data_IF_659644828824
#
_entry.id   IF_659644828824
#
_cell.length_a   1.000
_cell.length_b   1.000
_cell.length_c   1.000
_cell.angle_alpha   90.00
_cell.angle_beta   90.00
_cell.angle_gamma   90.00
#
_symmetry.space_group_name_H-M   'P 1'
#
loop_
_entity.id
_entity.type
_entity.pdbx_description
1 polymer ?
#
# COMPACT_ATOMS: atom_id res chain seq x y z
N UNK A 1 -28.38 -13.91 15.57
CA UNK A 1 -26.99 -13.74 15.11
C UNK A 1 -26.78 -12.21 15.70
N UNK A 2 -25.87 -12.29 17.22
CA UNK A 2 -25.32 -10.86 17.29
C UNK A 2 -24.45 -10.13 16.67
N UNK A 3 -24.82 -8.78 16.13
CA UNK A 3 -24.18 -7.87 16.04
C UNK A 3 -22.92 -6.91 16.74
N UNK A 4 -22.14 -7.54 16.13
CA UNK A 4 -20.93 -6.80 17.40
C UNK A 4 -20.48 -5.18 16.53
N UNK A 5 -21.34 -4.36 17.07
CA UNK A 5 -21.18 -3.14 17.22
C UNK A 5 -19.51 -2.80 17.55
N UNK A 6 -18.75 -2.48 16.41
CA UNK A 6 -17.82 -1.72 17.13
C UNK A 6 -17.68 0.05 17.03
N UNK A 7 -17.71 0.12 18.58
CA UNK A 7 -17.61 1.36 19.21
C UNK A 7 -16.49 1.90 18.94
N UNK A 8 -16.31 2.59 18.04
CA UNK A 8 -15.07 3.51 18.06
C UNK A 8 -14.89 4.54 18.97
N UNK A 9 -14.06 5.06 19.65
CA UNK A 9 -13.51 5.47 20.52
C UNK A 9 -12.61 6.26 20.11
N UNK A 10 -12.62 8.05 19.78
CA UNK A 10 -11.86 8.97 20.13
C UNK A 10 -11.36 9.44 21.56
N UNK A 11 -10.43 9.43 21.67
CA UNK A 11 -9.61 10.19 23.08
C UNK A 11 -8.53 11.13 22.92
N UNK A 12 -9.05 12.42 23.00
CA UNK A 12 -8.53 14.12 23.37
C UNK A 12 -7.19 13.79 24.25
N UNK A 13 -6.03 12.94 23.31
CA UNK A 13 -4.79 13.39 24.08
C UNK A 13 -3.88 14.86 23.98
N UNK A 14 -4.08 15.83 25.29
CA UNK A 14 -2.93 16.41 25.27
C UNK A 14 -1.94 16.04 25.47
N UNK A 15 -0.97 16.66 24.25
CA UNK A 15 0.63 16.39 24.25
C UNK A 15 1.03 18.13 23.71
N UNK A 16 2.12 18.09 24.29
CA UNK A 16 2.84 19.51 23.85
C UNK A 16 3.90 19.21 22.73
N UNK A 17 4.09 17.72 22.58
CA UNK A 17 5.43 16.93 21.48
C UNK A 17 4.71 17.61 19.86
N UNK A 18 6.03 18.14 19.59
CA UNK A 18 5.44 18.66 18.12
C UNK A 18 5.69 17.51 16.72
N UNK A 19 4.60 16.73 16.29
CA UNK A 19 4.71 15.36 15.35
C UNK A 19 4.54 15.48 14.06
N UNK A 20 4.95 17.00 13.82
CA UNK A 20 4.76 17.66 12.29
C UNK A 20 5.70 17.07 11.21
N UNK A 21 7.06 17.35 12.07
CA UNK A 21 7.86 16.34 11.25
C UNK A 21 7.98 14.88 11.10
N UNK A 22 7.28 14.23 12.04
CA UNK A 22 7.50 12.69 11.92
C UNK A 22 6.01 12.57 10.83
N UNK A 23 4.87 13.17 11.05
CA UNK A 23 3.94 12.97 9.84
C UNK A 23 4.23 13.25 8.24
N UNK A 24 5.05 14.51 8.00
CA UNK A 24 5.65 15.00 7.07
C UNK A 24 6.88 13.83 6.31
N UNK A 25 7.32 12.86 7.39
CA UNK A 25 8.73 12.08 6.96
C UNK A 25 7.41 10.89 6.84
N UNK A 26 6.75 10.36 7.49
CA UNK A 26 5.78 9.29 7.32
C UNK A 26 5.09 9.61 5.91
N UNK A 27 4.46 10.28 5.77
CA UNK A 27 4.01 11.43 4.94
C UNK A 27 4.39 10.75 3.28
N UNK A 28 5.62 10.61 3.25
CA UNK A 28 6.89 10.96 2.29
C UNK A 28 7.54 9.46 2.45
N UNK A 29 7.79 8.65 3.55
CA UNK A 29 8.09 7.48 3.21
C UNK A 29 7.15 6.38 2.64
N UNK A 30 5.76 6.60 2.92
CA UNK A 30 4.02 5.84 1.96
C UNK A 30 4.21 6.12 0.98
N UNK A 31 4.33 7.25 0.49
CA UNK A 31 4.16 7.95 -0.93
C UNK A 31 5.77 7.11 -2.08
N UNK A 32 6.50 7.65 -1.45
CA UNK A 32 7.92 6.18 -1.68
C UNK A 32 8.06 5.06 -1.72
N UNK A 33 7.42 4.27 -0.78
CA UNK A 33 7.22 2.94 -0.57
C UNK A 33 6.09 2.32 -1.84
N UNK A 34 4.91 3.40 -2.33
CA UNK A 34 3.89 3.49 -3.15
C UNK A 34 4.40 3.59 -4.45
N UNK A 35 5.58 4.42 -4.98
CA UNK A 35 5.74 4.78 -6.07
C UNK A 35 6.94 3.52 -6.29
N UNK A 36 7.78 3.08 -5.79
CA UNK A 36 8.55 1.93 -6.04
C UNK A 36 7.68 0.60 -5.90
N UNK A 37 6.88 0.19 -5.88
CA UNK A 37 5.86 -0.86 -5.75
C UNK A 37 5.10 -0.62 -7.03
N UNK A 38 4.91 0.66 -7.27
CA UNK A 38 4.10 0.50 -8.67
C UNK A 38 4.80 0.92 -9.82
N UNK A 39 5.70 1.13 -9.83
CA UNK A 39 6.87 0.96 -11.02
C UNK A 39 7.73 -0.22 -11.24
N UNK A 40 7.60 -0.81 -10.16
CA UNK A 40 7.72 -2.33 -10.01
C UNK A 40 6.67 -3.72 -11.03
N UNK A 41 5.76 -2.91 -11.04
CA UNK A 41 4.58 -3.84 -11.42
C UNK A 41 4.68 -4.62 -12.73
N UNK A 42 4.61 -5.54 -12.92
CA UNK A 42 5.01 -6.13 -14.40
C UNK A 42 3.20 -6.15 -14.94
N UNK A 43 3.08 -6.42 -15.77
CA UNK A 43 1.80 -6.72 -16.65
C UNK A 43 1.44 -8.04 -17.19
N UNK A 44 0.79 -8.73 -17.19
CA UNK A 44 0.59 -10.17 -18.29
C UNK A 44 -0.54 -9.96 -18.73
N UNK A 45 -0.32 -10.30 -20.27
CA UNK A 45 -1.03 -10.22 -21.09
C UNK A 45 -1.56 -11.82 -20.94
N UNK A 46 -3.31 -11.80 -20.58
CA UNK A 46 -3.97 -12.94 -21.06
C UNK A 46 -5.44 -12.68 -21.93
N UNK A 47 -5.29 -13.55 -22.98
CA UNK A 47 -6.14 -14.22 -23.84
C UNK A 47 -7.35 -14.73 -23.42
N UNK A 48 -8.16 -14.83 -23.28
CA UNK A 48 -9.82 -15.15 -22.62
C UNK A 48 -10.74 -14.55 -23.38
N UNK A 49 -11.20 -14.70 -24.36
CA UNK A 49 -11.86 -13.95 -24.89
C UNK A 49 -11.64 -12.87 -25.84
N UNK A 50 -10.99 -11.78 -25.03
CA UNK A 50 -10.65 -10.74 -24.91
C UNK A 50 -9.20 -10.28 -24.48
N UNK A 51 -7.87 -9.29 -25.43
CA UNK A 51 -6.80 -9.44 -24.72
C UNK A 51 -7.01 -8.43 -23.86
N UNK A 52 -6.03 -9.01 -22.14
CA UNK A 52 -6.29 -8.24 -21.05
C UNK A 52 -5.44 -8.23 -20.66
N UNK A 53 -4.58 -7.03 -20.35
CA UNK A 53 -3.56 -6.80 -18.72
C UNK A 53 -4.09 -6.99 -17.12
N UNK A 54 -3.56 -7.75 -17.21
CA UNK A 54 -3.30 -8.14 -15.40
C UNK A 54 -2.11 -7.78 -14.34
N UNK A 55 -2.35 -6.95 -14.06
CA UNK A 55 -0.68 -6.39 -13.14
C UNK A 55 -0.54 -7.05 -11.85
N UNK A 56 0.68 -7.51 -11.88
CA UNK A 56 1.14 -8.28 -11.27
C UNK A 56 2.06 -7.77 -10.12
N UNK A 57 1.89 -7.33 -8.73
CA UNK A 57 2.25 -6.50 -7.87
C UNK A 57 3.32 -7.28 -7.51
N UNK A 58 4.66 -6.87 -6.77
CA UNK A 58 5.73 -7.53 -6.54
C UNK A 58 6.13 -7.85 -5.25
N UNK A 59 5.95 -9.03 -5.19
CA UNK A 59 5.86 -9.69 -3.73
C UNK A 59 7.07 -10.07 -2.93
N UNK A 60 8.08 -10.83 -4.16
CA UNK A 60 9.46 -11.62 -4.04
C UNK A 60 9.71 -10.75 -2.38
N UNK A 61 10.52 -11.82 -1.42
CA UNK A 61 11.55 -11.62 -0.41
C UNK A 61 12.36 -10.79 -0.52
N UNK A 62 13.58 -10.47 -1.81
CA UNK A 62 14.53 -9.82 -2.31
C UNK A 62 13.95 -8.60 -1.98
N UNK A 63 12.64 -8.40 -3.07
CA UNK A 63 12.39 -7.15 -3.85
C UNK A 63 11.66 -5.84 -2.15
N UNK A 64 11.16 -6.89 -1.41
CA UNK A 64 10.72 -6.40 -0.41
C UNK A 64 11.65 -5.88 0.91
N UNK A 65 12.81 -6.89 0.99
CA UNK A 65 14.00 -6.15 1.55
C UNK A 65 14.60 -4.85 1.13
N UNK A 66 15.18 -5.14 -0.18
CA UNK A 66 15.44 -3.80 -0.95
C UNK A 66 14.97 -2.85 -0.71
N UNK A 67 13.74 -2.73 -1.40
CA UNK A 67 12.50 -2.24 -0.77
C UNK A 67 12.38 -1.49 1.02
N UNK A 68 13.15 -1.94 1.64
CA UNK A 68 13.30 -1.88 3.08
C UNK A 68 14.34 -1.03 2.99
N UNK A 69 15.53 -1.45 2.78
CA UNK A 69 16.88 -0.60 2.97
C UNK A 69 16.92 0.15 1.94
N UNK A 70 16.50 0.81 1.27
CA UNK A 70 15.92 2.00 0.06
C UNK A 70 15.10 2.84 1.07
N UNK A 71 14.40 2.43 2.01
CA UNK A 71 13.56 3.16 3.06
C UNK A 71 14.05 3.84 4.13
N UNK A 72 14.83 3.14 4.91
CA UNK A 72 15.45 2.87 5.60
C UNK A 72 16.65 3.78 6.11
N UNK A 73 17.53 4.05 4.75
CA UNK A 73 18.46 4.80 4.21
C UNK A 73 17.92 6.70 4.37
N UNK A 74 17.05 7.10 4.79
CA UNK A 74 17.14 8.07 4.88
C UNK A 74 15.74 8.16 5.66
N UNK A 75 15.75 7.39 6.63
CA UNK A 75 14.63 7.53 7.79
C UNK A 75 15.10 7.44 10.01
N UNK A 76 14.57 8.99 9.95
CA UNK A 76 15.67 9.41 11.72
C UNK A 76 14.87 8.59 12.41
N UNK A 77 13.35 7.64 12.74
CA UNK A 77 12.62 7.65 12.99
C UNK A 77 12.50 5.78 13.16
N UNK A 78 12.07 4.97 14.73
CA UNK A 78 11.68 4.05 14.72
C UNK A 78 11.91 3.14 13.25
N UNK A 79 12.47 2.10 13.07
CA UNK A 79 12.02 1.28 11.69
C UNK A 79 11.04 0.81 11.69
N UNK A 80 10.01 0.41 12.67
CA UNK A 80 8.86 -0.49 12.43
C UNK A 80 7.60 0.68 11.69
N UNK A 81 8.13 1.69 11.36
CA UNK A 81 7.33 2.82 10.90
C UNK A 81 7.83 2.67 9.08
N UNK A 82 8.94 1.99 9.01
CA UNK A 82 9.22 1.65 7.61
C UNK A 82 8.12 0.48 7.37
N UNK A 83 8.06 -0.78 8.22
CA UNK A 83 7.65 -1.58 7.80
C UNK A 83 6.11 -1.44 8.12
N UNK A 84 5.44 -1.01 8.64
CA UNK A 84 4.08 -0.28 8.76
C UNK A 84 4.07 0.45 7.18
N UNK A 85 4.94 1.32 6.53
CA UNK A 85 4.22 1.79 5.82
C UNK A 85 4.00 1.14 4.52
N UNK A 86 5.28 0.32 4.21
CA UNK A 86 5.34 -1.05 3.39
C UNK A 86 4.11 -1.64 3.55
N UNK A 87 3.97 -2.23 4.58
CA UNK A 87 2.42 -2.77 4.58
C UNK A 87 1.38 -1.90 4.13
N UNK A 88 1.02 -1.03 4.90
CA UNK A 88 0.29 0.33 3.89
C UNK A 88 0.23 0.39 2.86
N UNK A 89 1.11 0.31 1.97
CA UNK A 89 1.18 0.54 0.38
C UNK A 89 1.01 -0.97 -0.14
N UNK A 90 1.50 -1.82 0.63
CA UNK A 90 0.63 -3.05 0.13
C UNK A 90 -1.01 -3.56 -0.21
N UNK A 91 -1.05 -2.96 1.27
CA UNK A 91 -3.02 -2.58 0.87
C UNK A 91 -3.40 -1.90 0.11
N UNK A 92 -2.99 -0.63 -0.27
CA UNK A 92 -3.18 0.55 -1.19
C UNK A 92 -3.33 -0.14 -2.33
N UNK A 93 -2.44 -0.98 -2.42
CA UNK A 93 -2.09 -1.41 -4.13
C UNK A 93 -3.14 -2.64 -4.45
N UNK A 94 -3.16 -3.71 -3.41
CA UNK A 94 -3.75 -4.70 -3.61
C UNK A 94 -5.42 -4.24 -3.99
N UNK A 95 -5.80 -3.26 -3.08
CA UNK A 95 -7.49 -2.49 -3.34
C UNK A 95 -7.59 -2.11 -4.42
N UNK A 96 -6.64 -1.46 -5.14
CA UNK A 96 -6.55 -0.45 -6.52
C UNK A 96 -6.26 -2.01 -7.81
N UNK A 97 -5.49 -3.14 -7.13
CA UNK A 97 -5.66 -4.22 -8.10
C UNK A 97 -7.01 -4.76 -8.11
N UNK A 98 -8.02 -5.10 -7.31
CA UNK A 98 -9.28 -5.82 -7.20
C UNK A 98 -9.94 -4.78 -7.96
N UNK A 99 -10.09 -3.39 -7.77
CA UNK A 99 -10.72 -2.44 -8.50
C UNK A 99 -10.55 -2.60 -9.46
N UNK A 100 -9.38 -2.76 -10.03
CA UNK A 100 -9.03 -2.17 -11.86
C UNK A 100 -9.48 -3.97 -12.32
N UNK A 101 -9.57 -4.78 -11.68
CA UNK A 101 -9.92 -6.12 -12.09
C UNK A 101 -11.77 -6.35 -12.12
N UNK A 102 -12.38 -6.02 -11.31
CA UNK A 102 -13.13 -5.67 -11.05
C UNK A 102 -14.17 -4.74 -12.39
N UNK A 103 -13.51 -3.56 -12.44
CA UNK A 103 -14.20 -2.54 -13.38
C UNK A 103 -14.32 -3.54 -14.82
N UNK A 104 -13.18 -3.69 -15.19
CA UNK A 104 -13.13 -4.27 -16.33
C UNK A 104 -13.67 -6.04 -16.58
N UNK A 105 -14.50 -6.11 -15.60
CA UNK A 105 -15.50 -7.33 -15.56
C UNK A 105 -16.77 -6.76 -15.89
N UNK A 106 -16.73 -6.00 -15.34
CA UNK A 106 -18.21 -5.47 -15.70
C UNK A 106 -17.97 -5.37 -17.02
N UNK A 107 -17.31 -4.15 -17.44
CA UNK A 107 -17.31 -3.98 -19.23
C UNK A 107 -17.49 -4.95 -20.38
N UNK A 108 -17.00 -6.61 -19.69
CA UNK A 108 -16.80 -7.30 -20.44
C UNK A 108 -18.30 -8.29 -20.58
N UNK A 109 -19.64 -7.83 -19.43
CA UNK A 109 -20.53 -8.36 -19.54
C UNK A 109 -21.58 -7.45 -20.04
N UNK A 110 -21.38 -6.72 -20.61
CA UNK A 110 -22.34 -5.23 -21.11
C UNK A 110 -22.23 -5.56 -22.63
#
# INVERSE_FOLDING_TARGET
MSECSYQVRSYKVKHSYDVKGFLESYRWLLQKAINEIWENITWNEVVKGRKRLIPIIPKSSEFKRNLRNSLLGNWDFCAHYVDSAIKQAYSILKSWRRNYLKGELERSQS
#
